data_IF_992527936674
#
_entry.id   IF_992527936674
#
_cell.length_a   1.000
_cell.length_b   1.000
_cell.length_c   1.000
_cell.angle_alpha   90.00
_cell.angle_beta   90.00
_cell.angle_gamma   90.00
#
_symmetry.space_group_name_H-M   'P 1'
#
loop_
_entity.id
_entity.type
_entity.pdbx_description
1 polymer ?
#
# COMPACT_ATOMS: atom_id res chain seq x y z
N UNK A 1 -71.35 22.96 -47.09
CA UNK A 1 -70.91 22.28 -45.81
C UNK A 1 -69.61 22.66 -44.93
N UNK A 2 -69.60 22.96 -43.70
CA UNK A 2 -68.29 22.68 -42.77
C UNK A 2 -68.39 21.38 -42.45
N UNK A 3 -67.30 20.47 -42.20
CA UNK A 3 -66.17 21.46 -41.51
C UNK A 3 -65.21 20.75 -41.53
N UNK A 4 -63.84 21.88 -41.14
CA UNK A 4 -63.03 21.20 -39.85
C UNK A 4 -61.62 20.27 -39.78
N UNK A 5 -60.91 20.20 -39.65
CA UNK A 5 -59.06 19.66 -39.39
C UNK A 5 -58.28 20.59 -39.62
N UNK A 6 -58.15 21.30 -38.18
CA UNK A 6 -57.04 21.25 -36.79
C UNK A 6 -55.83 21.16 -37.59
N UNK A 7 -54.86 22.26 -37.44
CA UNK A 7 -53.27 22.42 -36.92
C UNK A 7 -52.60 21.36 -36.37
N UNK A 8 -51.83 20.90 -36.39
CA UNK A 8 -50.47 20.22 -35.70
C UNK A 8 -48.96 20.81 -35.91
N UNK A 9 -48.56 21.94 -35.26
CA UNK A 9 -47.23 22.13 -35.09
C UNK A 9 -46.67 21.19 -34.92
N UNK A 10 -45.38 20.50 -35.30
CA UNK A 10 -44.09 19.91 -34.50
C UNK A 10 -43.42 20.99 -33.65
N UNK A 11 -43.38 21.34 -32.59
CA UNK A 11 -42.21 22.03 -31.37
C UNK A 11 -41.76 20.63 -31.36
N UNK A 12 -40.26 20.69 -31.75
CA UNK A 12 -39.11 19.68 -31.17
C UNK A 12 -38.88 20.95 -29.64
N UNK A 13 -39.29 19.44 -28.68
CA UNK A 13 -38.45 19.88 -27.26
C UNK A 13 -37.16 19.75 -26.89
N UNK A 14 -36.23 20.08 -27.06
CA UNK A 14 -34.62 19.88 -26.39
C UNK A 14 -35.35 19.80 -24.78
N UNK A 15 -34.66 18.27 -24.83
CA UNK A 15 -34.49 17.61 -23.49
C UNK A 15 -33.22 18.06 -23.12
N UNK A 16 -32.99 18.94 -21.98
CA UNK A 16 -31.68 18.63 -21.35
C UNK A 16 -31.44 17.82 -20.51
N UNK A 17 -30.55 16.64 -20.70
CA UNK A 17 -30.60 15.65 -19.83
C UNK A 17 -29.97 16.45 -18.16
N UNK A 18 -31.09 16.32 -17.15
CA UNK A 18 -31.22 16.51 -15.77
C UNK A 18 -30.68 15.43 -15.15
N UNK A 19 -29.43 15.35 -15.13
CA UNK A 19 -28.99 14.37 -13.70
C UNK A 19 -29.87 14.14 -12.61
N UNK A 20 -31.10 13.54 -12.68
CA UNK A 20 -32.08 13.82 -11.67
C UNK A 20 -31.02 12.65 -10.29
N UNK A 21 -30.76 13.32 -9.46
CA UNK A 21 -30.77 13.25 -7.97
C UNK A 21 -31.87 11.87 -7.90
N UNK A 22 -31.46 10.70 -7.36
CA UNK A 22 -33.01 9.78 -7.21
C UNK A 22 -33.56 10.23 -5.83
N UNK A 23 -34.61 10.56 -6.21
CA UNK A 23 -36.06 10.58 -5.21
C UNK A 23 -36.14 9.40 -4.68
N UNK A 24 -36.11 9.65 -2.86
CA UNK A 24 -36.87 8.79 -1.90
C UNK A 24 -35.56 7.59 -1.49
N UNK A 25 -34.66 8.10 -0.01
CA UNK A 25 -33.76 7.60 0.60
C UNK A 25 -34.35 6.37 1.51
N UNK A 26 -35.77 6.27 1.31
CA UNK A 26 -36.46 5.12 2.56
C UNK A 26 -36.50 3.86 2.01
N UNK A 27 -36.22 3.73 0.47
CA UNK A 27 -36.70 2.41 0.06
C UNK A 27 -34.87 1.69 -0.10
N UNK A 28 -33.93 2.32 -0.01
CA UNK A 28 -32.43 1.28 -0.72
C UNK A 28 -32.28 0.23 0.78
N UNK A 29 -32.25 -1.24 -0.65
CA UNK A 29 -32.09 -2.40 0.40
C UNK A 29 -30.48 -2.24 0.98
N UNK A 30 -30.67 -3.31 2.06
CA UNK A 30 -29.44 -3.12 2.54
C UNK A 30 -27.54 -3.91 1.85
N UNK A 31 -27.53 -3.91 0.59
CA UNK A 31 -26.72 -3.76 -0.18
C UNK A 31 -26.20 -2.39 -0.42
N UNK A 32 -27.29 -1.60 -1.19
CA UNK A 32 -27.18 -0.59 -1.29
C UNK A 32 -26.28 0.43 -0.13
N UNK A 33 -27.31 0.38 1.10
CA UNK A 33 -26.92 1.15 2.12
C UNK A 33 -25.21 0.74 2.02
N UNK A 34 -24.80 -0.70 1.91
CA UNK A 34 -23.34 -0.92 2.44
C UNK A 34 -22.80 -0.57 1.05
N UNK A 35 -23.01 -0.13 0.10
CA UNK A 35 -22.37 0.51 -1.31
C UNK A 35 -22.74 1.97 -0.77
N UNK A 36 -23.39 2.69 -0.34
CA UNK A 36 -23.10 4.10 -0.14
C UNK A 36 -22.21 4.09 0.76
N UNK A 37 -22.12 3.66 2.05
CA UNK A 37 -20.44 3.88 2.95
C UNK A 37 -19.81 3.18 2.72
N UNK A 38 -19.06 2.35 1.42
CA UNK A 38 -18.31 2.02 1.11
C UNK A 38 -17.90 3.08 0.28
N UNK A 39 -18.75 3.85 -0.84
CA UNK A 39 -18.24 5.30 -1.64
C UNK A 39 -18.05 6.12 -0.74
N UNK A 40 -18.61 6.58 0.26
CA UNK A 40 -18.29 7.78 0.87
C UNK A 40 -16.88 7.24 1.76
N UNK A 41 -16.75 6.59 2.20
CA UNK A 41 -15.69 5.50 2.63
C UNK A 41 -14.44 6.14 1.97
N UNK A 42 -14.28 5.92 0.69
CA UNK A 42 -13.08 5.89 -0.48
C UNK A 42 -13.04 7.26 -0.97
N UNK A 43 -14.37 8.04 -0.79
CA UNK A 43 -14.39 9.38 -1.03
C UNK A 43 -13.53 10.20 -0.24
N UNK A 44 -13.51 10.01 1.31
CA UNK A 44 -13.31 10.64 2.16
C UNK A 44 -11.85 10.07 2.42
N UNK A 45 -11.47 9.29 2.73
CA UNK A 45 -10.41 8.25 2.85
C UNK A 45 -9.61 7.95 2.03
N UNK A 46 -9.80 7.79 0.51
CA UNK A 46 -8.79 7.05 -0.39
C UNK A 46 -8.43 6.22 -0.05
N UNK A 47 -9.20 5.38 0.76
CA UNK A 47 -8.54 4.33 0.83
C UNK A 47 -10.05 2.85 0.24
N UNK A 48 -9.20 1.61 0.62
CA UNK A 48 -10.02 0.32 -0.48
C UNK A 48 -11.44 0.44 0.89
N UNK A 49 -12.72 0.20 -0.13
CA UNK A 49 -13.72 -0.47 0.92
C UNK A 49 -14.49 -1.36 0.16
N UNK A 50 -15.33 -2.49 0.59
CA UNK A 50 -15.72 -3.67 -0.52
C UNK A 50 -16.99 -3.49 0.25
N UNK A 51 -18.11 -4.15 -0.13
CA UNK A 51 -19.32 -4.82 0.48
C UNK A 51 -19.38 -6.35 0.64
N UNK A 52 -19.05 -6.64 1.65
CA UNK A 52 -19.37 -8.32 1.95
C UNK A 52 -20.98 -8.94 2.37
N UNK A 53 -21.43 -9.86 1.92
CA UNK A 53 -22.64 -10.60 2.46
C UNK A 53 -22.02 -11.32 3.96
N UNK A 54 -22.90 -10.84 4.83
CA UNK A 54 -22.75 -11.17 6.33
C UNK A 54 -21.29 -10.41 6.93
N UNK A 55 -20.31 -11.45 6.85
CA UNK A 55 -19.02 -10.73 7.79
C UNK A 55 -17.85 -10.28 6.68
N UNK A 56 -17.00 -9.24 7.33
CA UNK A 56 -15.97 -9.09 6.72
C UNK A 56 -15.03 -10.02 6.57
N UNK A 57 -13.76 -10.70 5.94
CA UNK A 57 -13.33 -11.19 5.85
C UNK A 57 -11.69 -10.96 7.00
N UNK A 58 -11.10 -12.06 7.41
CA UNK A 58 -9.92 -11.97 7.60
C UNK A 58 -8.97 -10.72 7.40
N UNK A 59 -8.41 -10.09 7.67
CA UNK A 59 -8.06 -8.61 7.38
C UNK A 59 -8.63 -7.20 7.03
N UNK A 60 -9.96 -7.18 6.77
CA UNK A 60 -11.32 -6.37 6.74
C UNK A 60 -11.96 -5.86 8.30
N UNK A 61 -12.22 -4.63 8.29
CA UNK A 61 -13.22 -4.53 9.54
C UNK A 61 -14.84 -4.13 9.04
N UNK A 62 -15.89 -4.11 10.19
CA UNK A 62 -16.58 -3.85 9.53
C UNK A 62 -16.83 -2.04 9.66
N UNK A 63 -17.23 -1.71 9.05
CA UNK A 63 -17.29 -0.28 8.81
C UNK A 63 -18.91 0.35 9.38
N UNK A 64 -19.87 -0.74 8.71
CA UNK A 64 -21.21 -0.70 9.32
C UNK A 64 -21.93 -2.11 8.46
N UNK A 65 -22.91 -2.33 9.69
CA UNK A 65 -23.79 -3.67 8.96
C UNK A 65 -25.01 -3.38 9.09
N UNK A 66 -25.68 -3.92 7.93
CA UNK A 66 -26.85 -3.30 7.51
C UNK A 66 -28.10 -4.89 8.00
N UNK A 67 -28.63 -4.91 8.98
CA UNK A 67 -29.34 -6.03 8.87
C UNK A 67 -31.10 -5.75 8.91
N UNK A 68 -31.92 -5.77 8.57
CA UNK A 68 -33.33 -5.00 8.31
C UNK A 68 -33.98 -6.79 8.68
N UNK A 69 -35.37 -6.90 8.89
CA UNK A 69 -36.15 -8.54 9.33
C UNK A 69 -36.08 -8.64 7.90
N UNK A 70 -35.99 -7.86 6.87
CA UNK A 70 -36.74 -8.73 5.69
C UNK A 70 -35.60 -9.13 4.45
N UNK A 71 -34.37 -8.94 4.67
CA UNK A 71 -33.15 -9.16 3.44
C UNK A 71 -31.89 -9.82 4.34
N UNK A 72 -31.28 -10.34 3.04
CA UNK A 72 -29.80 -10.85 3.50
C UNK A 72 -28.45 -9.38 4.40
N UNK A 73 -28.35 -9.65 5.21
CA UNK A 73 -27.44 -8.89 5.89
C UNK A 73 -25.97 -8.62 4.51
N UNK A 74 -25.48 -7.37 4.68
CA UNK A 74 -24.98 -7.04 4.35
C UNK A 74 -23.65 -6.27 5.44
N UNK A 75 -22.39 -6.36 5.28
CA UNK A 75 -21.80 -5.29 5.73
C UNK A 75 -20.25 -4.12 4.58
N UNK A 76 -20.65 -3.18 4.93
CA UNK A 76 -19.08 -2.39 4.61
C UNK A 76 -18.05 -2.67 5.28
N UNK A 77 -17.12 -3.19 4.71
CA UNK A 77 -15.96 -3.24 5.19
C UNK A 77 -14.49 -2.93 4.39
N UNK A 78 -14.26 -2.18 5.80
CA UNK A 78 -12.79 -1.25 4.93
C UNK A 78 -11.47 -2.08 5.29
N UNK A 79 -10.74 -2.14 4.47
CA UNK A 79 -9.04 -2.80 4.67
C UNK A 79 -8.28 -2.14 6.08
N UNK A 80 -8.27 -3.18 6.91
CA UNK A 80 -7.57 -2.89 8.06
C UNK A 80 -6.05 -2.20 7.58
N UNK A 81 -5.85 -2.92 6.19
CA UNK A 81 -4.17 -3.48 6.06
C UNK A 81 -3.78 -2.02 4.89
N UNK A 82 -5.05 -0.74 5.04
CA UNK A 82 -4.74 0.66 4.54
C UNK A 82 -4.97 1.08 5.75
N UNK A 83 -4.79 1.63 6.78
CA UNK A 83 -5.53 2.05 7.60
C UNK A 83 -3.52 2.40 8.34
N UNK A 84 -3.67 3.31 8.11
CA UNK A 84 -2.55 4.06 9.17
C UNK A 84 -2.20 3.66 10.50
N UNK A 85 -1.60 3.34 11.17
CA UNK A 85 -1.38 3.66 12.71
C UNK A 85 -2.20 4.89 13.46
N UNK A 86 -3.20 4.91 14.03
CA UNK A 86 -3.21 6.04 15.14
C UNK A 86 -1.94 6.51 15.88
N UNK A 87 -0.68 6.66 15.21
CA UNK A 87 0.36 7.31 15.72
C UNK A 87 -0.24 8.78 15.89
N UNK A 88 -0.57 9.56 16.58
CA UNK A 88 0.02 10.79 16.75
C UNK A 88 0.69 11.29 15.64
N UNK A 89 -0.07 11.73 14.40
CA UNK A 89 0.97 12.60 13.58
C UNK A 89 1.19 13.99 14.20
N UNK A 90 2.78 13.83 14.80
CA UNK A 90 3.38 14.96 15.15
C UNK A 90 2.60 16.53 14.39
N UNK A 91 2.13 17.02 14.84
CA UNK A 91 1.76 18.59 14.29
C UNK A 91 2.83 18.87 13.47
N UNK A 92 1.71 19.20 11.91
CA UNK A 92 2.45 19.42 10.69
C UNK A 92 3.89 20.18 10.87
N UNK A 93 4.22 20.91 11.83
CA UNK A 93 5.05 22.22 12.40
C UNK A 93 5.96 21.38 12.20
N UNK A 94 6.18 20.10 13.08
CA UNK A 94 7.05 19.74 13.52
C UNK A 94 8.49 18.41 12.93
N UNK A 95 7.51 17.96 12.15
CA UNK A 95 8.06 17.42 11.01
C UNK A 95 8.29 18.23 10.01
N UNK A 96 7.67 19.18 9.42
CA UNK A 96 8.50 20.46 8.53
C UNK A 96 9.69 21.15 8.87
N UNK A 97 9.75 21.14 9.94
CA UNK A 97 11.47 21.83 10.39
C UNK A 97 12.46 20.50 10.71
N UNK A 98 11.91 19.48 11.04
CA UNK A 98 12.93 18.34 11.04
C UNK A 98 13.14 17.30 9.29
N UNK A 99 12.14 17.61 8.29
CA UNK A 99 12.30 16.28 7.54
C UNK A 99 13.63 16.61 6.64
N UNK A 100 14.47 18.08 6.74
CA UNK A 100 16.18 17.84 6.36
C UNK A 100 16.97 17.06 6.81
N UNK A 101 16.98 17.34 8.06
CA UNK A 101 17.27 16.45 9.06
C UNK A 101 17.51 14.99 9.03
N UNK A 102 16.46 14.93 8.96
CA UNK A 102 16.02 13.00 9.17
C UNK A 102 15.93 12.47 7.86
N UNK A 103 15.98 13.28 6.21
CA UNK A 103 16.35 12.80 4.82
C UNK A 103 17.98 12.78 5.40
N UNK A 104 18.79 13.72 5.83
CA UNK A 104 20.33 13.48 5.62
C UNK A 104 20.73 11.74 6.50
N UNK A 105 19.56 11.85 7.56
CA UNK A 105 20.30 11.01 8.53
C UNK A 105 19.87 9.31 7.64
N UNK A 106 18.53 9.29 7.17
CA UNK A 106 18.12 8.18 6.04
C UNK A 106 19.54 8.07 4.79
N UNK A 107 20.09 9.75 4.28
CA UNK A 107 20.81 8.72 3.41
C UNK A 107 22.11 8.15 3.97
N UNK A 108 22.75 8.53 5.14
CA UNK A 108 23.70 8.15 5.82
C UNK A 108 23.19 6.78 6.21
N UNK A 109 22.14 6.18 6.81
CA UNK A 109 22.13 4.97 6.78
C UNK A 109 22.04 4.40 5.52
N UNK A 110 21.36 4.38 4.38
CA UNK A 110 21.67 4.07 3.40
C UNK A 110 23.60 3.51 3.15
N UNK A 111 23.88 4.81 2.69
CA UNK A 111 25.13 5.10 2.48
C UNK A 111 26.77 4.23 3.31
N UNK A 112 26.13 3.86 4.95
CA UNK A 112 26.82 2.68 5.72
C UNK A 112 26.22 1.37 5.57
N UNK A 113 24.81 0.98 4.62
CA UNK A 113 24.18 0.02 4.28
C UNK A 113 24.91 -0.48 3.17
N UNK A 114 25.22 0.40 2.05
CA UNK A 114 26.20 0.16 0.78
C UNK A 114 27.64 0.33 0.88
N UNK A 115 28.58 0.53 2.46
CA UNK A 115 29.66 0.44 2.64
C UNK A 115 29.98 -0.98 3.27
N UNK A 116 29.08 -1.55 3.48
CA UNK A 116 29.00 -2.67 4.10
C UNK A 116 28.38 -3.73 3.28
N UNK A 117 28.37 -3.30 2.02
CA UNK A 117 27.88 -4.37 0.92
C UNK A 117 29.19 -5.80 0.73
N UNK A 118 29.26 -6.54 0.75
CA UNK A 118 30.00 -7.44 0.15
C UNK A 118 29.87 -8.23 -0.98
N UNK A 119 30.63 -8.30 -1.88
CA UNK A 119 30.43 -8.94 -3.06
C UNK A 119 29.88 -8.07 -4.24
N UNK A 120 29.43 -8.54 -4.97
CA UNK A 120 28.77 -7.81 -6.24
C UNK A 120 26.96 -7.99 -5.99
N UNK A 121 26.40 -7.20 -6.42
CA UNK A 121 25.05 -6.93 -6.11
C UNK A 121 24.50 -8.09 -7.39
N UNK A 122 23.57 -8.71 -7.01
CA UNK A 122 22.76 -9.98 -8.43
C UNK A 122 21.44 -9.22 -8.00
N UNK A 123 21.06 -9.90 -9.34
CA UNK A 123 19.57 -10.16 -9.47
C UNK A 123 18.89 -11.43 -9.79
N UNK A 124 17.49 -11.25 -10.12
CA UNK A 124 16.34 -12.36 -9.56
C UNK A 124 16.67 -12.62 -10.69
N UNK A 125 17.14 -14.45 -10.91
CA UNK A 125 16.71 -15.32 -12.12
C UNK A 125 16.11 -14.96 -13.25
N UNK A 126 15.84 -15.06 -14.66
CA UNK A 126 14.68 -15.16 -15.36
C UNK A 126 13.25 -15.61 -14.69
N UNK A 127 13.60 -16.88 -14.02
CA UNK A 127 12.24 -17.86 -13.93
C UNK A 127 11.25 -16.77 -12.79
N UNK A 128 12.54 -16.50 -12.19
CA UNK A 128 11.95 -16.17 -10.79
C UNK A 128 11.24 -14.53 -10.96
N UNK A 129 12.01 -13.73 -12.08
CA UNK A 129 11.62 -12.57 -12.87
C UNK A 129 10.11 -12.54 -13.52
N UNK A 130 9.82 -13.90 -14.50
CA UNK A 130 8.69 -14.09 -14.71
C UNK A 130 7.61 -14.22 -14.07
N UNK A 131 8.07 -15.82 -13.22
CA UNK A 131 6.76 -15.86 -12.16
C UNK A 131 6.28 -14.77 -11.49
N UNK A 132 7.38 -13.59 -10.71
CA UNK A 132 7.15 -12.83 -10.07
C UNK A 132 6.35 -11.55 -10.83
N UNK A 133 6.67 -11.32 -11.96
CA UNK A 133 6.35 -10.41 -12.86
C UNK A 133 4.64 -10.02 -13.16
N UNK A 134 3.89 -10.97 -12.98
CA UNK A 134 2.47 -11.18 -13.15
C UNK A 134 1.96 -10.58 -11.76
N UNK A 135 2.27 -10.85 -10.30
CA UNK A 135 1.97 -9.78 -9.08
C UNK A 135 2.69 -8.80 -9.12
N UNK A 136 4.03 -8.32 -9.12
CA UNK A 136 5.06 -6.83 -9.12
C UNK A 136 4.86 -6.07 -10.58
N UNK A 137 3.71 -6.12 -10.77
CA UNK A 137 3.13 -5.15 -12.66
C UNK A 137 3.79 -4.21 -12.61
N UNK A 138 3.68 -3.40 -11.50
CA UNK A 138 4.37 -1.71 -11.19
C UNK A 138 5.53 -1.57 -10.62
N UNK A 139 6.68 -2.26 -11.21
CA UNK A 139 7.69 -2.51 -10.85
C UNK A 139 8.70 -3.17 -12.15
N UNK A 140 9.62 -3.15 -12.55
CA UNK A 140 10.34 -3.18 -13.36
C UNK A 140 11.71 -4.24 -12.63
N UNK A 141 11.24 -6.03 -12.75
CA UNK A 141 12.22 -6.46 -11.52
C UNK A 141 13.35 -6.46 -12.26
N UNK A 142 13.77 -6.72 -13.39
CA UNK A 142 15.06 -6.36 -14.08
C UNK A 142 15.82 -5.12 -13.50
N UNK A 143 15.63 -4.30 -13.01
CA UNK A 143 16.08 -2.94 -12.16
C UNK A 143 16.46 -3.90 -10.64
N UNK A 144 16.12 -4.37 -10.08
CA UNK A 144 16.19 -4.50 -8.90
C UNK A 144 17.79 -5.62 -8.86
N UNK A 145 18.12 -5.05 -7.79
CA UNK A 145 19.27 -5.83 -7.30
C UNK A 145 19.03 -5.85 -5.76
N UNK A 146 19.77 -7.13 -5.61
CA UNK A 146 19.86 -7.74 -4.06
C UNK A 146 20.98 -7.78 -4.00
N UNK A 147 21.46 -7.17 -2.50
CA UNK A 147 23.09 -7.27 -2.07
C UNK A 147 22.92 -7.69 -0.63
N UNK A 148 24.18 -8.59 -0.28
CA UNK A 148 24.56 -9.07 0.96
C UNK A 148 25.48 -7.87 1.92
N UNK A 149 24.52 -7.36 2.90
CA UNK A 149 25.46 -5.88 3.83
C UNK A 149 26.30 -6.63 5.05
N UNK A 150 26.83 -6.94 5.43
CA UNK A 150 27.37 -6.67 7.22
C UNK A 150 27.23 -5.57 7.88
N UNK A 151 26.43 -4.64 7.20
CA UNK A 151 26.27 -3.38 8.35
C UNK A 151 24.83 -3.56 8.69
N UNK A 152 24.02 -4.82 8.36
CA UNK A 152 22.79 -5.07 8.47
C UNK A 152 22.90 -5.82 9.89
N UNK A 153 22.50 -5.84 11.37
CA UNK A 153 22.48 -7.05 11.84
C UNK A 153 21.38 -8.22 11.80
N UNK A 154 20.31 -7.82 10.75
CA UNK A 154 18.89 -8.78 10.95
C UNK A 154 18.78 -7.73 9.76
N UNK A 155 17.17 -8.93 9.30
CA UNK A 155 16.60 -8.43 8.53
C UNK A 155 16.94 -7.80 6.89
N UNK A 156 16.11 -6.94 6.16
CA UNK A 156 16.65 -6.91 5.03
C UNK A 156 16.09 -5.17 5.06
N UNK A 157 16.91 -4.58 4.14
CA UNK A 157 16.28 -2.97 4.11
C UNK A 157 16.62 -2.18 2.56
N UNK A 158 15.51 -1.81 2.02
CA UNK A 158 15.09 -1.30 0.71
C UNK A 158 15.01 0.42 0.61
N UNK A 159 15.77 0.96 -0.64
CA UNK A 159 16.27 2.18 -0.89
C UNK A 159 15.13 2.92 -2.00
N UNK A 160 14.20 1.51 -2.68
CA UNK A 160 13.60 1.03 -3.41
C UNK A 160 14.38 0.94 -4.76
N UNK A 161 15.63 0.64 -5.09
CA UNK A 161 16.28 0.47 -6.21
C UNK A 161 17.02 -1.04 -5.66
N UNK A 162 17.56 -1.40 -4.43
CA UNK A 162 18.24 -2.09 -3.65
C UNK A 162 17.79 -2.89 -2.52
N UNK A 163 17.44 -4.03 -2.60
CA UNK A 163 17.34 -4.52 -1.54
C UNK A 163 18.38 -5.17 -1.00
N UNK A 164 18.87 -4.54 0.41
CA UNK A 164 20.53 -5.28 1.25
C UNK A 164 19.49 -6.28 2.38
N UNK A 165 20.46 -7.37 2.22
CA UNK A 165 20.25 -8.02 3.26
C UNK A 165 20.87 -8.65 4.29
N UNK A 166 20.88 -9.12 5.47
CA UNK A 166 22.17 -9.18 6.83
C UNK A 166 22.75 -10.66 6.33
N UNK A 167 21.66 -11.70 5.57
CA UNK A 167 22.46 -12.90 5.42
C UNK A 167 22.62 -12.87 3.61
N UNK A 168 23.98 -13.88 3.87
CA UNK A 168 24.37 -14.11 2.24
C UNK A 168 23.70 -15.48 1.72
N UNK A 169 23.93 -16.37 2.59
CA UNK A 169 22.76 -17.48 1.95
C UNK A 169 21.47 -16.99 2.07
N UNK A 170 20.62 -16.34 2.37
CA UNK A 170 19.19 -15.73 1.84
C UNK A 170 19.57 -14.98 0.49
N UNK A 171 20.28 -14.02 0.13
CA UNK A 171 20.86 -13.98 -1.13
C UNK A 171 21.11 -14.60 -2.22
N UNK A 172 21.85 -15.18 -1.86
CA UNK A 172 22.16 -16.49 -2.80
C UNK A 172 20.85 -17.68 -2.88
N UNK A 173 20.71 -18.18 -2.08
CA UNK A 173 18.70 -18.58 -2.27
C UNK A 173 18.30 -17.57 -3.57
N UNK A 174 17.80 -16.69 -3.13
CA UNK A 174 17.27 -15.89 -4.15
C UNK A 174 17.35 -15.47 -5.28
N UNK A 175 18.90 -15.62 -5.49
CA UNK A 175 19.65 -15.51 -6.97
C UNK A 175 20.35 -16.89 -7.71
N UNK A 176 20.03 -17.89 -6.86
CA UNK A 176 20.49 -19.15 -7.50
C UNK A 176 19.72 -19.46 -9.35
N UNK A 177 20.20 -19.48 -10.14
CA UNK A 177 19.90 -19.47 -11.40
C UNK A 177 19.31 -20.97 -11.37
N UNK A 178 19.53 -21.90 -11.19
CA UNK A 178 19.35 -23.16 -11.26
C UNK A 178 17.80 -23.61 -10.49
N UNK A 179 18.16 -22.93 -8.97
CA UNK A 179 16.96 -23.44 -7.86
C UNK A 179 16.39 -22.22 -7.00
N UNK A 180 16.11 -20.96 -7.39
CA UNK A 180 15.93 -19.82 -6.98
C UNK A 180 15.06 -19.92 -5.72
N UNK A 181 14.64 -19.84 -4.59
CA UNK A 181 14.06 -19.51 -3.83
C UNK A 181 13.19 -18.29 -3.84
N UNK A 182 12.00 -18.61 -3.64
CA UNK A 182 10.53 -17.38 -3.72
C UNK A 182 10.65 -17.56 -2.20
N UNK A 183 10.96 -16.92 -1.21
CA UNK A 183 10.06 -16.66 0.02
C UNK A 183 9.75 -15.42 0.23
N UNK A 184 8.91 -15.60 1.62
CA UNK A 184 8.01 -14.70 2.16
C UNK A 184 8.76 -12.98 2.31
N UNK A 185 10.16 -13.11 2.94
CA UNK A 185 11.02 -12.08 2.96
C UNK A 185 11.24 -11.61 1.85
N UNK A 186 11.84 -12.18 0.38
CA UNK A 186 11.68 -11.55 -0.69
C UNK A 186 10.56 -10.94 -1.33
N UNK A 187 9.24 -11.49 -1.33
CA UNK A 187 8.28 -10.68 -1.70
C UNK A 187 7.67 -9.73 -0.83
N UNK A 188 7.87 -10.10 0.32
CA UNK A 188 7.98 -8.46 1.85
C UNK A 188 8.51 -7.34 1.08
N UNK A 189 10.11 -7.80 0.46
CA UNK A 189 11.09 -6.09 -0.05
C UNK A 189 10.46 -5.89 -1.21
N UNK A 190 10.11 -6.84 -1.84
CA UNK A 190 9.77 -6.73 -3.62
C UNK A 190 8.20 -5.51 -3.07
N UNK A 191 7.54 -5.82 -2.34
CA UNK A 191 6.24 -4.86 -2.13
C UNK A 191 6.92 -3.66 -1.28
N UNK A 192 7.69 -3.45 -0.76
CA UNK A 192 8.25 -2.24 -0.59
C UNK A 192 8.34 -1.29 -1.69
N UNK A 193 9.37 -2.05 -2.47
CA UNK A 193 9.74 -1.35 -3.96
C UNK A 193 8.37 -1.13 -4.79
N UNK A 194 7.87 -1.80 -5.01
CA UNK A 194 6.74 -1.69 -5.56
C UNK A 194 5.51 -0.50 -4.96
N UNK A 195 5.53 -0.44 -3.97
CA UNK A 195 5.18 0.65 -3.42
C UNK A 195 5.75 2.19 -3.46
N UNK A 196 6.98 1.92 -3.38
CA UNK A 196 7.90 3.34 -3.75
C UNK A 196 7.30 3.73 -4.87
N UNK A 197 7.22 2.55 -6.44
CA UNK A 197 7.14 3.39 -7.55
C UNK A 197 5.61 3.98 -7.64
N UNK A 198 4.73 3.39 -6.98
CA UNK A 198 3.32 3.82 -7.11
C UNK A 198 3.34 4.80 -5.93
N UNK A 199 4.43 5.38 -5.20
CA UNK A 199 4.01 6.99 -4.56
C UNK A 199 4.96 7.65 -5.45
N UNK A 200 5.52 7.30 -6.57
CA UNK A 200 6.09 8.64 -7.26
C UNK A 200 7.94 8.20 -7.03
N UNK A 201 8.47 7.28 -6.51
CA UNK A 201 9.82 7.18 -6.20
C UNK A 201 10.06 6.93 -5.38
N UNK A 202 11.54 7.08 -4.82
CA UNK A 202 12.50 7.07 -3.91
C UNK A 202 11.87 8.17 -2.83
N UNK A 203 12.31 9.32 -3.35
CA UNK A 203 11.75 10.80 -2.33
C UNK A 203 10.61 10.51 -1.72
N UNK A 204 9.58 10.45 -2.43
CA UNK A 204 8.42 10.79 -1.94
C UNK A 204 8.13 9.23 -0.94
N UNK A 205 8.36 8.67 -1.55
CA UNK A 205 8.23 7.11 -0.42
C UNK A 205 9.02 7.62 1.13
N UNK A 206 10.52 7.97 0.75
CA UNK A 206 10.96 7.99 1.97
C UNK A 206 10.40 9.37 2.83
N UNK A 207 9.79 10.59 2.46
CA UNK A 207 9.37 11.76 2.82
C UNK A 207 7.90 10.87 3.69
N UNK A 208 7.12 10.26 3.44
CA UNK A 208 6.42 9.68 3.63
C UNK A 208 6.34 8.60 4.42
N UNK A 209 7.57 7.80 4.88
CA UNK A 209 8.01 7.02 5.98
C UNK A 209 8.25 7.89 6.89
N UNK A 210 9.02 8.57 6.49
CA UNK A 210 9.56 9.60 7.47
C UNK A 210 8.88 10.50 8.56
N UNK A 211 7.65 10.59 7.79
CA UNK A 211 6.68 11.97 8.51
C UNK A 211 5.94 11.05 9.43
N UNK A 212 5.91 9.23 9.19
CA UNK A 212 5.13 8.40 9.97
C UNK A 212 6.20 8.02 10.91
N UNK A 213 7.38 8.36 11.75
CA UNK A 213 8.38 7.87 12.32
C UNK A 213 7.23 8.20 14.20
N UNK A 214 7.75 7.07 15.15
CA UNK A 214 7.56 7.76 16.49
C UNK A 214 7.90 8.56 16.78
N UNK A 215 6.69 9.72 18.23
CA UNK A 215 7.13 10.79 18.43
C UNK A 215 8.50 10.54 19.23
N UNK A 216 9.10 9.59 19.44
CA UNK A 216 10.64 9.15 20.34
C UNK A 216 11.67 9.98 19.55
N UNK A 217 11.38 9.46 18.30
CA UNK A 217 12.49 9.82 17.34
C UNK A 217 12.59 11.38 17.34
N UNK A 218 11.26 11.93 16.94
CA UNK A 218 11.18 13.74 16.69
C UNK A 218 11.79 14.03 18.19
N UNK A 219 11.47 13.76 19.53
CA UNK A 219 12.43 13.85 20.77
C UNK A 219 13.39 13.83 20.68
N UNK A 220 13.87 12.88 20.51
CA UNK A 220 15.69 12.43 20.03
C UNK A 220 16.28 13.69 19.43
N UNK A 221 15.84 14.09 17.99
CA UNK A 221 16.18 15.08 17.09
C UNK A 221 15.90 16.57 17.99
N UNK A 222 15.10 16.44 18.85
CA UNK A 222 14.94 17.61 19.28
C UNK A 222 16.09 17.97 20.81
N UNK A 223 16.58 16.85 21.03
CA UNK A 223 17.90 16.66 21.89
C UNK A 223 19.04 16.89 21.51
N UNK A 224 18.87 16.87 20.21
CA UNK A 224 20.48 17.02 19.62
C UNK A 224 20.72 15.10 19.11
N UNK A 225 20.19 14.07 19.96
CA UNK A 225 21.14 13.23 19.72
C UNK A 225 20.75 12.35 18.37
N UNK A 226 21.62 11.44 18.84
CA UNK A 226 22.17 10.59 17.37
C UNK A 226 20.74 9.52 17.17
N UNK A 227 20.25 9.58 16.07
CA UNK A 227 19.00 8.53 16.03
C UNK A 227 19.64 7.35 15.67
N UNK A 228 19.01 6.33 16.55
CA UNK A 228 19.27 4.90 16.47
C UNK A 228 18.86 4.22 14.81
N UNK A 229 19.23 4.26 13.62
CA UNK A 229 18.84 4.02 12.15
C UNK A 229 18.08 2.87 12.19
N UNK A 230 18.06 2.03 13.49
CA UNK A 230 17.15 0.43 13.65
C UNK A 230 15.74 1.14 13.97
N UNK A 231 15.73 2.64 14.89
CA UNK A 231 14.05 3.09 15.11
C UNK A 231 14.21 3.58 13.77
N UNK A 232 14.71 4.49 12.33
CA UNK A 232 14.34 4.32 11.28
C UNK A 232 13.65 3.44 10.57
N UNK A 233 14.57 2.20 10.15
CA UNK A 233 14.57 0.98 9.67
C UNK A 233 13.28 0.61 10.24
N UNK A 234 12.64 0.08 10.97
CA UNK A 234 11.66 -0.25 11.76
C UNK A 234 10.08 0.25 12.18
N UNK A 235 10.34 1.71 12.06
CA UNK A 235 9.04 2.54 12.31
C UNK A 235 8.43 2.68 10.55
N UNK A 236 8.79 1.71 9.53
CA UNK A 236 8.42 1.63 8.38
C UNK A 236 6.65 1.37 8.55
N UNK A 237 5.88 2.44 8.62
CA UNK A 237 4.19 2.32 8.54
C UNK A 237 3.66 1.60 8.03
N UNK A 238 4.46 0.91 6.84
CA UNK A 238 3.69 -0.02 5.62
C UNK A 238 4.29 -1.50 5.73
N UNK A 239 5.01 -1.42 6.54
CA UNK A 239 5.44 -2.91 6.79
C UNK A 239 4.11 -3.95 6.83
N UNK A 240 2.91 -3.98 7.29
CA UNK A 240 1.89 -4.54 7.21
C UNK A 240 1.52 -4.47 5.96
N UNK A 241 1.61 -3.95 5.19
CA UNK A 241 1.01 -3.64 3.90
C UNK A 241 1.69 -4.48 2.76
N UNK A 242 3.51 -4.47 3.48
CA UNK A 242 4.35 -5.70 2.75
C UNK A 242 3.99 -7.29 3.07
N UNK A 243 3.81 -7.45 4.47
CA UNK A 243 3.56 -8.77 4.89
C UNK A 243 2.50 -9.13 4.51
N UNK A 244 0.95 -8.38 4.33
CA UNK A 244 0.20 -9.36 3.31
C UNK A 244 0.02 -9.10 2.32
N UNK A 245 1.33 -8.24 1.45
CA UNK A 245 1.34 -8.49 -0.33
C UNK A 245 2.10 -9.61 -0.13
N UNK A 246 3.15 -10.00 0.40
CA UNK A 246 3.52 -11.06 0.66
C UNK A 246 3.53 -12.22 1.10
N UNK A 247 2.22 -12.05 2.22
CA UNK A 247 1.14 -13.60 1.86
C UNK A 247 0.79 -13.95 1.02
N UNK A 248 -0.30 -12.91 0.68
CA UNK A 248 -1.10 -13.15 -0.18
C UNK A 248 -0.68 -13.65 -1.73
N UNK A 249 0.67 -13.32 -1.98
CA UNK A 249 1.60 -13.89 -3.11
C UNK A 249 2.10 -15.42 -2.95
N UNK A 250 3.04 -15.27 -1.43
CA UNK A 250 3.01 -16.59 -1.25
C UNK A 250 1.99 -17.95 -1.23
N UNK A 251 0.59 -17.66 -0.67
CA UNK A 251 -0.32 -18.80 -1.13
C UNK A 251 -0.44 -18.93 -2.22
N UNK A 252 -0.47 -18.26 -3.19
CA UNK A 252 -0.70 -18.56 -4.63
C UNK A 252 0.87 -19.29 -5.47
N UNK A 253 1.67 -19.15 -4.66
CA UNK A 253 2.46 -19.32 -5.47
C UNK A 253 3.42 -20.85 -4.51
N UNK A 254 3.40 -20.84 -3.51
CA UNK A 254 3.86 -22.20 -2.36
C UNK A 254 4.96 -21.52 -2.10
N UNK A 255 5.52 -20.41 -1.87
CA UNK A 255 6.41 -20.09 -1.21
C UNK A 255 7.18 -20.49 0.10
N UNK A 256 8.31 -20.56 0.00
CA UNK A 256 8.98 -21.21 1.59
C UNK A 256 8.48 -19.85 2.40
N UNK A 257 8.08 -20.06 3.64
CA UNK A 257 7.40 -19.59 4.92
C UNK A 257 8.46 -20.03 5.83
N UNK A 258 9.62 -18.48 6.06
CA UNK A 258 10.96 -19.13 7.20
C UNK A 258 9.88 -19.38 8.89
#
# INVERSE_FOLDING_TARGET
>A
MRPWLIITICITLFSPFISQAEPYPEQRSNRQLAVTVCNDYRENNRLPCFVSRNDCPRGFEVIERFTDSSGPTFSACRDKRHERPRLSMPPGGRFAGKNPQLLKQFDRLVSAIEKGQVGRSMHLPKASREQLGHFFSAIDLTRIKLVYSKALANGCFTDCRQIFCASGDQVNAWTDPQAPVLSIRLLHQLAHVERCEIQGGRERFVRTWLKHLPDEVFNALDRGEAIDTEMIHFAMYMESHANNRAESICRRLSCERE
#
